data_IF_188162585195
#
_entry.id   IF_188162585195
#
_cell.length_a   1.000
_cell.length_b   1.000
_cell.length_c   1.000
_cell.angle_alpha   90.00
_cell.angle_beta   90.00
_cell.angle_gamma   90.00
#
_symmetry.space_group_name_H-M   'P 1'
#
loop_
_entity.id
_entity.type
_entity.pdbx_description
1 polymer ?
#
# COMPACT_ATOMS: atom_id res chain seq x y z
N UNK A 1 -13.56 -50.07 -40.92
CA UNK A 1 -14.33 -50.18 -39.76
C UNK A 1 -13.43 -49.33 -38.71
N UNK A 2 -14.51 -48.54 -38.13
CA UNK A 2 -14.24 -47.85 -36.63
C UNK A 2 -14.29 -48.33 -35.54
N UNK A 3 -13.63 -48.41 -34.43
CA UNK A 3 -14.20 -49.57 -33.18
C UNK A 3 -15.57 -49.12 -32.61
N UNK A 4 -16.00 -49.87 -32.45
CA UNK A 4 -17.43 -49.05 -31.31
C UNK A 4 -16.91 -48.97 -29.58
N UNK A 5 -16.85 -48.11 -29.44
CA UNK A 5 -15.71 -47.51 -28.18
C UNK A 5 -17.10 -47.73 -26.78
N UNK A 6 -16.69 -48.26 -25.39
CA UNK A 6 -17.47 -48.03 -24.34
C UNK A 6 -17.80 -46.85 -23.87
N UNK A 7 -19.31 -46.69 -23.58
CA UNK A 7 -19.55 -45.53 -23.21
C UNK A 7 -19.02 -44.78 -21.40
N UNK A 8 -17.79 -45.55 -20.89
CA UNK A 8 -17.22 -44.98 -20.23
C UNK A 8 -16.05 -44.04 -20.23
N UNK A 9 -15.46 -44.27 -21.64
CA UNK A 9 -14.36 -43.17 -22.19
C UNK A 9 -15.41 -41.43 -22.39
N UNK A 10 -17.24 -41.66 -22.29
CA UNK A 10 -17.49 -40.21 -22.48
C UNK A 10 -17.27 -39.40 -21.19
N UNK A 11 -16.53 -39.66 -19.98
CA UNK A 11 -16.54 -38.87 -19.08
C UNK A 11 -14.72 -39.31 -18.26
N UNK A 12 -14.12 -39.15 -19.42
CA UNK A 12 -12.26 -39.39 -19.28
C UNK A 12 -11.99 -38.25 -18.38
N UNK A 13 -11.82 -38.56 -16.64
CA UNK A 13 -10.89 -37.32 -16.06
C UNK A 13 -9.66 -37.71 -16.68
N UNK A 14 -9.19 -36.67 -17.70
CA UNK A 14 -7.68 -36.86 -18.07
C UNK A 14 -7.31 -35.38 -18.30
N UNK A 15 -7.58 -34.54 -17.41
CA UNK A 15 -6.88 -33.18 -17.67
C UNK A 15 -7.53 -33.06 -15.80
N UNK A 16 -6.65 -32.02 -15.82
CA UNK A 16 -6.77 -31.38 -14.00
C UNK A 16 -5.91 -29.86 -14.38
N UNK A 17 -6.25 -29.37 -13.51
CA UNK A 17 -5.60 -27.76 -13.14
C UNK A 17 -5.61 -27.35 -11.46
N UNK A 18 -4.13 -26.90 -11.25
CA UNK A 18 -4.27 -26.23 -10.05
C UNK A 18 -3.96 -24.54 -10.06
N UNK A 19 -4.43 -23.89 -9.21
CA UNK A 19 -4.36 -22.54 -9.52
C UNK A 19 -3.84 -21.88 -8.09
N UNK A 20 -3.36 -21.00 -8.29
CA UNK A 20 -3.06 -20.03 -7.13
C UNK A 20 -3.58 -18.65 -8.04
N UNK A 21 -4.29 -18.24 -6.51
CA UNK A 21 -4.97 -16.52 -6.66
C UNK A 21 -4.16 -15.79 -5.55
N UNK A 22 -3.70 -14.50 -5.58
CA UNK A 22 -3.44 -13.74 -5.07
C UNK A 22 -4.25 -12.14 -4.69
N UNK A 23 -4.66 -12.16 -3.72
CA UNK A 23 -5.83 -10.84 -3.78
C UNK A 23 -4.62 -9.97 -2.84
N UNK A 24 -5.04 -8.42 -3.39
CA UNK A 24 -3.74 -6.93 -3.05
C UNK A 24 -5.19 -6.49 -2.20
N UNK A 25 -5.01 -6.33 -1.10
CA UNK A 25 -6.14 -5.34 -0.54
C UNK A 25 -5.71 -4.56 0.68
N UNK A 26 -6.29 -2.81 0.91
CA UNK A 26 -5.98 -2.83 1.95
C UNK A 26 -6.51 -2.96 3.54
N UNK A 27 -5.97 -2.30 4.59
CA UNK A 27 -6.28 -3.10 5.58
C UNK A 27 -7.85 -2.94 6.04
N UNK A 28 -8.68 -1.78 5.55
CA UNK A 28 -9.95 -2.19 5.38
C UNK A 28 -10.64 -3.28 4.67
N UNK A 29 -10.08 -4.24 3.99
CA UNK A 29 -10.36 -5.51 3.32
C UNK A 29 -11.04 -4.81 1.88
N UNK A 30 -10.69 -3.63 1.74
CA UNK A 30 -10.92 -3.09 0.21
C UNK A 30 -10.34 -3.51 -0.40
N UNK A 31 -9.77 -3.48 -1.82
CA UNK A 31 -9.52 -3.97 -3.23
C UNK A 31 -8.06 -2.62 -3.70
N UNK A 32 -7.20 -3.28 -3.22
CA UNK A 32 -6.33 -2.30 -3.29
C UNK A 32 -5.14 -2.43 -5.02
N UNK A 33 -5.31 -3.92 -5.76
CA UNK A 33 -4.63 -4.12 -6.43
C UNK A 33 -5.88 -5.06 -7.44
N UNK A 34 -5.63 -5.52 -8.70
CA UNK A 34 -6.49 -6.42 -9.57
C UNK A 34 -5.35 -7.82 -9.00
N UNK A 35 -6.50 -9.10 -9.19
CA UNK A 35 -5.83 -10.17 -8.07
C UNK A 35 -4.82 -10.52 -9.54
N UNK A 36 -3.92 -11.72 -9.15
CA UNK A 36 -2.81 -12.44 -9.93
C UNK A 36 -3.54 -13.60 -9.53
N UNK A 37 -4.15 -14.19 -10.73
CA UNK A 37 -4.39 -15.77 -10.91
C UNK A 37 -3.33 -16.65 -12.15
N UNK A 38 -3.12 -17.53 -11.29
CA UNK A 38 -2.05 -18.87 -12.11
C UNK A 38 -2.25 -20.14 -12.11
N UNK A 39 -2.66 -20.72 -13.31
CA UNK A 39 -2.84 -21.88 -13.54
C UNK A 39 -1.97 -23.37 -14.23
N UNK A 40 -1.57 -23.93 -13.47
CA UNK A 40 -1.26 -25.33 -13.78
C UNK A 40 -1.93 -26.22 -14.10
N UNK A 41 -1.71 -26.57 -15.57
CA UNK A 41 -2.38 -27.83 -16.20
C UNK A 41 -1.47 -28.78 -16.05
N UNK A 42 -2.44 -30.18 -15.99
CA UNK A 42 -1.74 -31.71 -15.85
C UNK A 42 -2.56 -32.24 -16.61
N UNK A 43 -2.19 -33.43 -17.62
CA UNK A 43 -2.80 -34.29 -18.42
C UNK A 43 -2.09 -35.37 -17.93
N UNK A 44 -2.88 -36.39 -17.87
CA UNK A 44 -2.43 -38.00 -17.93
C UNK A 44 -3.49 -38.62 -19.72
N UNK A 45 -2.29 -40.00 -19.52
CA UNK A 45 -3.13 -40.80 -20.96
C UNK A 45 -3.91 -41.97 -20.25
N UNK A 46 -4.87 -42.53 -20.63
CA UNK A 46 -5.51 -43.62 -20.17
C UNK A 46 -5.43 -45.16 -21.48
N UNK A 47 -5.75 -46.38 -20.52
CA UNK A 47 -5.28 -47.05 -21.69
C UNK A 47 -6.98 -47.75 -21.74
N UNK A 48 -7.75 -47.93 -22.93
CA UNK A 48 -9.20 -48.70 -22.78
C UNK A 48 -9.45 -49.83 -23.35
N UNK A 49 -9.69 -50.87 -22.79
CA UNK A 49 -10.53 -51.84 -23.13
C UNK A 49 -12.15 -52.10 -23.84
N UNK A 50 -11.86 -52.05 -25.48
CA UNK A 50 -13.05 -51.76 -25.66
C UNK A 50 -14.04 -52.62 -25.20
N UNK A 51 -13.95 -54.38 -25.09
CA UNK A 51 -14.89 -54.98 -24.60
C UNK A 51 -15.20 -55.05 -23.13
N UNK A 52 -14.94 -54.67 -22.64
CA UNK A 52 -14.63 -54.72 -20.91
C UNK A 52 -15.18 -53.32 -20.45
N UNK A 53 -15.12 -52.32 -20.99
CA UNK A 53 -14.87 -50.75 -20.71
C UNK A 53 -14.16 -50.24 -20.12
N UNK A 54 -13.24 -51.05 -19.49
CA UNK A 54 -11.82 -50.90 -17.81
C UNK A 54 -11.37 -50.30 -18.82
N UNK A 55 -10.82 -49.18 -17.78
CA UNK A 55 -9.95 -47.92 -17.95
C UNK A 55 -8.41 -47.58 -16.84
N UNK A 56 -7.62 -47.94 -17.51
CA UNK A 56 -6.09 -48.10 -17.14
C UNK A 56 -5.97 -46.23 -17.27
N UNK A 57 -5.75 -45.97 -15.87
CA UNK A 57 -5.53 -44.16 -15.68
C UNK A 57 -3.77 -44.80 -15.96
N UNK A 58 -2.61 -43.82 -16.37
CA UNK A 58 -1.58 -43.37 -16.46
C UNK A 58 -1.55 -42.09 -15.40
N UNK A 59 -0.17 -41.77 -15.05
CA UNK A 59 0.61 -40.66 -14.22
C UNK A 59 -0.37 -39.80 -15.10
N UNK A 60 -0.08 -38.31 -13.82
CA UNK A 60 -0.15 -37.29 -14.11
C UNK A 60 0.91 -36.68 -14.65
N UNK A 61 0.84 -35.68 -16.15
CA UNK A 61 2.41 -35.27 -16.89
C UNK A 61 1.98 -33.71 -16.90
N UNK A 62 2.90 -32.68 -16.88
CA UNK A 62 3.10 -31.67 -16.82
C UNK A 62 4.21 -30.91 -17.48
N UNK A 63 4.20 -29.64 -18.55
CA UNK A 63 5.28 -29.32 -18.32
C UNK A 63 5.93 -28.37 -17.61
N UNK A 64 4.95 -27.81 -16.77
CA UNK A 64 5.63 -26.74 -15.41
C UNK A 64 4.49 -27.00 -14.96
N UNK A 65 5.40 -27.05 -13.47
CA UNK A 65 4.59 -27.79 -11.85
C UNK A 65 5.20 -26.85 -11.25
N UNK A 66 5.12 -25.13 -11.16
CA UNK A 66 5.93 -24.16 -10.53
C UNK A 66 5.10 -23.14 -10.81
N UNK A 67 4.54 -22.38 -9.57
CA UNK A 67 3.68 -21.41 -9.46
C UNK A 67 4.90 -20.27 -9.55
N UNK A 68 5.21 -19.17 -10.03
CA UNK A 68 6.75 -18.20 -10.36
C UNK A 68 6.04 -17.64 -9.47
N UNK A 69 7.51 -16.60 -8.35
CA UNK A 69 7.48 -16.00 -7.80
C UNK A 69 6.97 -14.15 -8.25
N UNK A 70 6.32 -13.69 -7.25
CA UNK A 70 4.62 -12.92 -7.62
C UNK A 70 5.52 -11.58 -6.90
N UNK A 71 6.20 -10.59 -7.51
CA UNK A 71 6.22 -9.21 -6.84
C UNK A 71 5.33 -8.15 -6.34
N UNK A 72 5.06 -7.85 -5.11
CA UNK A 72 3.63 -7.35 -4.74
C UNK A 72 3.65 -5.94 -5.54
N UNK A 73 2.79 -5.11 -5.89
CA UNK A 73 2.76 -3.97 -6.52
C UNK A 73 3.21 -2.54 -5.55
N UNK A 74 3.62 -1.79 -6.00
CA UNK A 74 4.02 -0.81 -5.49
C UNK A 74 2.93 0.39 -5.14
N UNK A 75 2.43 0.75 -4.11
CA UNK A 75 1.01 1.53 -4.09
C UNK A 75 2.02 2.65 -3.47
N UNK A 76 1.43 4.15 -3.57
CA UNK A 76 2.07 5.34 -2.98
C UNK A 76 1.77 5.18 -1.97
N UNK A 77 2.80 5.67 -0.72
CA UNK A 77 2.06 5.63 1.00
C UNK A 77 1.85 4.67 1.47
N UNK A 78 2.37 3.72 0.81
CA UNK A 78 1.59 2.11 1.62
C UNK A 78 2.87 1.10 1.67
N UNK A 79 2.91 0.51 2.74
CA UNK A 79 3.64 -0.98 2.31
C UNK A 79 2.90 -2.17 2.29
N UNK A 80 3.40 -2.97 1.45
CA UNK A 80 3.10 -4.09 1.52
C UNK A 80 3.38 -5.03 2.93
N UNK A 81 2.54 -5.91 3.32
CA UNK A 81 3.11 -6.76 4.75
C UNK A 81 4.10 -7.59 4.00
N UNK A 82 4.16 -8.43 2.49
CA UNK A 82 4.91 -9.49 2.09
C UNK A 82 5.24 -8.37 0.64
N UNK A 83 6.38 -8.05 0.36
CA UNK A 83 7.24 -7.55 -0.81
C UNK A 83 7.03 -8.67 -1.46
N UNK A 84 6.92 -9.67 -1.85
CA UNK A 84 6.43 -10.85 -2.72
C UNK A 84 5.82 -11.92 -2.46
N UNK A 85 5.22 -12.44 -3.32
CA UNK A 85 5.00 -14.22 -3.16
C UNK A 85 6.21 -15.03 -3.71
N UNK A 86 6.19 -15.82 -2.87
CA UNK A 86 7.90 -16.90 -3.06
C UNK A 86 6.62 -18.01 -4.12
N UNK A 87 8.28 -18.30 -5.30
CA UNK A 87 7.76 -19.46 -6.47
C UNK A 87 7.35 -20.48 -5.14
N UNK A 88 6.30 -21.29 -5.79
CA UNK A 88 6.01 -22.92 -5.07
C UNK A 88 6.23 -23.88 -6.18
N UNK A 89 6.96 -24.98 -5.78
CA UNK A 89 7.58 -26.05 -7.19
C UNK A 89 6.97 -27.39 -6.76
N UNK A 90 6.75 -28.11 -7.60
CA UNK A 90 6.63 -29.46 -7.40
C UNK A 90 5.38 -29.56 -7.13
N UNK A 91 4.20 -28.64 -7.67
CA UNK A 91 2.92 -28.86 -7.66
C UNK A 91 2.26 -29.58 -8.15
N UNK A 92 1.37 -30.99 -7.59
CA UNK A 92 0.44 -32.16 -7.99
C UNK A 92 -0.78 -31.75 -8.56
N UNK A 93 -0.87 -32.80 -9.60
CA UNK A 93 -2.66 -32.72 -10.52
C UNK A 93 -3.64 -32.41 -9.13
N UNK A 94 -3.08 -33.39 -8.20
CA UNK A 94 -4.63 -33.33 -7.23
C UNK A 94 -4.55 -32.91 -5.80
N UNK A 95 -3.13 -31.55 -6.14
CA UNK A 95 -3.22 -30.51 -5.08
C UNK A 95 -4.13 -29.31 -4.67
N UNK A 96 -4.55 -29.07 -3.56
CA UNK A 96 -5.62 -28.37 -3.58
C UNK A 96 -5.11 -26.47 -4.04
N UNK A 97 -6.01 -26.08 -4.62
CA UNK A 97 -5.51 -24.58 -5.26
C UNK A 97 -5.56 -23.44 -3.96
N UNK A 98 -4.79 -22.89 -4.25
CA UNK A 98 -4.01 -21.21 -2.93
C UNK A 98 -4.49 -20.39 -3.11
N UNK A 99 -4.89 -20.19 -2.09
CA UNK A 99 -5.28 -18.48 -2.10
C UNK A 99 -4.17 -17.76 -1.15
N UNK A 100 -3.46 -16.60 -1.44
CA UNK A 100 -2.94 -16.11 -0.82
C UNK A 100 -3.56 -14.37 -0.43
N UNK A 101 -3.09 -13.43 0.22
CA UNK A 101 -3.23 -12.12 0.02
C UNK A 101 -2.01 -11.61 0.81
N UNK A 102 -2.06 -10.44 0.04
CA UNK A 102 -1.13 -9.45 0.72
C UNK A 102 -1.82 -7.88 0.88
N UNK A 103 -1.33 -7.49 2.22
CA UNK A 103 -2.04 -6.30 2.93
C UNK A 103 -1.36 -5.30 2.68
N UNK A 104 -2.03 -4.10 2.01
CA UNK A 104 -1.03 -2.57 2.35
C UNK A 104 -1.57 -1.95 3.38
N UNK A 105 -0.74 -1.81 4.40
CA UNK A 105 -1.03 -0.93 5.52
C UNK A 105 -0.27 0.75 4.85
N UNK A 106 -1.12 1.90 5.22
CA UNK A 106 -0.53 3.37 5.06
C UNK A 106 0.97 3.15 5.48
N UNK A 107 1.53 4.35 4.99
CA UNK A 107 2.48 4.53 5.52
C UNK A 107 2.90 5.48 6.59
N UNK A 108 4.01 5.50 7.56
CA UNK A 108 4.12 6.37 8.70
C UNK A 108 4.67 7.36 7.88
N UNK A 109 3.98 8.74 8.42
CA UNK A 109 4.42 9.69 7.38
C UNK A 109 4.63 10.95 8.64
N UNK A 110 5.37 12.21 8.48
CA UNK A 110 5.91 13.19 9.44
C UNK A 110 6.01 14.53 8.60
N UNK A 111 5.29 15.85 9.34
CA UNK A 111 5.17 17.32 8.93
C UNK A 111 5.77 17.58 9.72
N UNK A 112 6.20 18.94 9.84
CA UNK A 112 7.04 19.48 10.12
C UNK A 112 6.32 21.28 10.22
N UNK A 113 6.39 21.61 11.47
CA UNK A 113 5.64 23.29 11.25
C UNK A 113 6.92 23.77 12.10
N UNK A 114 7.25 25.19 11.05
CA UNK A 114 8.90 25.63 11.56
C UNK A 114 8.24 27.44 12.00
N UNK A 115 8.46 27.04 12.64
CA UNK A 115 7.97 28.82 13.41
C UNK A 115 9.52 29.49 13.01
N UNK A 116 9.42 30.95 12.48
CA UNK A 116 10.60 31.19 12.12
C UNK A 116 11.01 33.17 12.00
N UNK A 117 12.06 33.60 12.11
CA UNK A 117 11.62 35.53 12.49
C UNK A 117 12.22 35.67 11.07
N UNK A 118 11.84 37.05 10.55
CA UNK A 118 11.40 37.94 9.60
C UNK A 118 12.97 37.25 8.42
N UNK A 119 12.46 37.43 7.01
CA UNK A 119 13.23 36.80 5.90
C UNK A 119 13.40 34.82 6.17
N UNK A 120 13.10 34.50 7.34
CA UNK A 120 13.12 32.86 7.71
C UNK A 120 14.61 32.66 7.69
N UNK A 121 15.61 33.56 8.52
CA UNK A 121 16.65 33.59 8.40
C UNK A 121 17.41 32.54 10.24
N UNK A 122 16.02 32.67 10.87
CA UNK A 122 16.11 32.38 12.40
C UNK A 122 15.10 31.60 12.42
N UNK A 123 15.38 29.97 13.32
CA UNK A 123 14.45 29.17 13.47
C UNK A 123 13.93 29.14 15.10
N UNK A 124 12.83 30.29 15.41
CA UNK A 124 12.24 30.52 16.67
C UNK A 124 12.02 29.00 17.57
N UNK A 125 10.90 28.50 16.84
CA UNK A 125 10.60 26.85 17.35
C UNK A 125 10.42 25.59 16.09
N UNK A 126 10.39 24.87 16.24
CA UNK A 126 9.46 23.78 15.28
C UNK A 126 9.36 22.67 16.04
N UNK A 127 7.98 22.45 15.29
CA UNK A 127 6.93 21.44 16.12
C UNK A 127 6.98 20.44 15.23
N UNK A 128 7.02 19.08 15.53
CA UNK A 128 6.81 17.63 14.47
C UNK A 128 5.64 17.01 15.15
N UNK A 129 4.87 16.43 13.73
CA UNK A 129 3.77 15.83 14.33
C UNK A 129 3.89 14.60 13.30
N UNK A 130 3.58 13.49 13.66
CA UNK A 130 3.34 12.26 12.65
C UNK A 130 2.23 11.93 12.49
N UNK A 131 1.81 11.01 11.54
CA UNK A 131 0.50 10.13 11.45
C UNK A 131 0.54 9.23 9.65
N UNK A 132 -0.43 8.68 9.19
CA UNK A 132 -0.61 7.79 8.26
C UNK A 132 -0.47 8.80 7.23
N UNK A 133 -0.38 8.02 5.84
CA UNK A 133 -0.38 8.74 4.56
C UNK A 133 -2.21 9.11 4.73
N UNK A 134 -2.23 10.40 3.75
CA UNK A 134 -3.61 10.61 3.19
C UNK A 134 -4.21 11.15 4.90
N UNK A 135 -3.78 10.52 5.50
CA UNK A 135 -4.63 11.22 6.92
C UNK A 135 -4.81 12.67 7.47
N UNK A 136 -5.61 13.08 8.08
CA UNK A 136 -5.84 14.69 8.62
C UNK A 136 -4.69 15.00 9.70
N UNK A 137 -3.62 15.83 9.16
CA UNK A 137 -2.40 16.09 10.24
C UNK A 137 -3.45 17.65 11.60
N UNK A 138 -3.63 16.62 12.53
CA UNK A 138 -4.46 17.29 13.56
C UNK A 138 -3.43 18.12 14.31
N UNK A 139 -3.18 19.17 13.69
CA UNK A 139 -2.81 20.23 14.61
C UNK A 139 -3.07 22.02 14.40
N UNK A 140 -2.73 22.86 15.18
CA UNK A 140 -3.13 24.40 14.87
C UNK A 140 -1.72 25.05 15.57
N UNK A 141 -1.48 26.22 14.87
CA UNK A 141 -0.89 27.01 14.97
C UNK A 141 -0.89 28.38 15.87
N UNK A 142 -2.27 28.38 16.38
CA UNK A 142 -3.28 29.30 17.28
C UNK A 142 -2.26 29.59 18.32
N UNK A 143 -1.64 28.40 19.24
CA UNK A 143 -1.03 28.68 20.71
C UNK A 143 0.04 29.23 20.29
N UNK A 144 0.97 28.61 19.95
CA UNK A 144 2.26 29.03 19.38
C UNK A 144 2.34 30.31 19.08
N UNK A 145 1.57 31.15 18.03
CA UNK A 145 1.43 32.26 17.64
C UNK A 145 1.10 33.33 18.72
N UNK A 146 0.28 33.26 19.56
CA UNK A 146 -0.24 33.50 20.65
C UNK A 146 1.04 33.76 21.54
N UNK A 147 1.71 32.63 22.26
CA UNK A 147 2.29 33.24 22.76
C UNK A 147 3.99 33.82 22.57
N UNK A 148 3.88 33.53 20.79
CA UNK A 148 5.38 34.58 20.39
C UNK A 148 4.70 36.23 19.94
N UNK A 149 2.89 36.40 19.86
CA UNK A 149 2.92 37.70 20.11
C UNK A 149 3.03 38.42 21.89
N UNK A 150 2.82 37.31 22.82
CA UNK A 150 3.06 38.27 24.05
C UNK A 150 4.19 38.36 24.31
N UNK A 151 5.55 37.85 23.66
CA UNK A 151 6.99 37.56 23.86
C UNK A 151 7.57 38.62 22.49
N UNK A 152 6.72 39.66 22.19
CA UNK A 152 6.94 40.81 21.56
C UNK A 152 6.59 40.44 19.64
N UNK A 153 6.07 39.38 19.54
CA UNK A 153 6.56 39.23 17.40
C UNK A 153 5.05 39.56 17.15
N UNK A 154 4.47 39.80 15.57
CA UNK A 154 3.63 39.88 14.90
C UNK A 154 3.56 39.03 13.77
N UNK A 155 2.53 37.52 13.55
CA UNK A 155 2.24 37.20 12.54
C UNK A 155 2.61 38.00 10.77
N UNK A 156 3.24 37.06 10.04
CA UNK A 156 3.48 37.68 8.65
C UNK A 156 2.86 36.58 7.89
N UNK A 157 3.11 35.27 7.62
CA UNK A 157 2.52 34.25 7.27
C UNK A 157 2.10 33.14 8.14
N UNK A 158 1.28 32.54 7.69
CA UNK A 158 1.00 31.02 8.44
C UNK A 158 0.81 30.19 7.18
N UNK A 159 1.50 29.56 6.57
CA UNK A 159 1.26 28.05 5.92
C UNK A 159 0.88 26.82 5.90
N UNK A 160 0.68 26.00 7.37
CA UNK A 160 -0.41 25.74 7.75
C UNK A 160 -1.85 25.87 7.57
N UNK A 161 -2.23 26.76 8.52
CA UNK A 161 -4.07 27.04 8.49
C UNK A 161 -4.32 27.95 7.20
N UNK A 162 -3.35 28.75 6.23
CA UNK A 162 -3.57 28.92 4.88
C UNK A 162 -3.67 27.61 3.88
N UNK A 163 -4.87 27.73 2.96
CA UNK A 163 -5.37 26.81 2.29
C UNK A 163 -6.56 25.61 3.18
N UNK A 164 -6.70 25.95 4.24
CA UNK A 164 -7.61 24.55 4.89
C UNK A 164 -7.08 23.31 5.80
N UNK A 165 -7.96 22.45 6.18
CA UNK A 165 -7.27 21.84 6.17
C UNK A 165 -6.09 20.27 5.81
N UNK A 166 -5.16 20.30 6.58
CA UNK A 166 -3.60 19.60 5.78
C UNK A 166 -3.83 17.82 5.85
N UNK A 167 -3.57 17.39 5.38
CA UNK A 167 -3.46 15.64 5.14
C UNK A 167 -2.13 15.64 5.19
N UNK A 168 -1.41 14.51 5.87
CA UNK A 168 -0.31 13.54 5.24
C UNK A 168 -0.50 13.44 3.63
N UNK A 169 0.95 13.66 2.81
CA UNK A 169 1.11 13.09 1.82
C UNK A 169 1.10 11.74 1.65
N UNK A 170 1.93 11.05 0.57
CA UNK A 170 1.81 10.19 0.27
C UNK A 170 3.63 9.75 0.03
N UNK A 171 4.34 10.55 -0.01
CA UNK A 171 5.26 10.56 0.08
C UNK A 171 6.72 10.54 1.53
N UNK A 172 6.86 9.18 1.78
CA UNK A 172 7.94 8.97 2.59
C UNK A 172 9.08 8.88 2.79
N UNK A 173 9.96 9.52 1.42
CA UNK A 173 10.84 10.17 1.02
C UNK A 173 11.44 11.56 1.36
N UNK A 174 10.25 12.43 1.78
CA UNK A 174 10.13 13.61 2.10
C UNK A 174 9.17 14.20 3.72
N UNK A 175 9.71 15.11 3.99
CA UNK A 175 9.05 15.22 5.64
C UNK A 175 8.30 16.50 4.86
N UNK A 176 6.98 16.89 5.04
CA UNK A 176 6.19 17.73 4.42
C UNK A 176 6.42 18.99 5.97
N UNK A 177 6.97 19.96 5.08
CA UNK A 177 7.32 21.56 5.87
C UNK A 177 6.06 22.42 5.75
N UNK A 178 5.88 22.93 6.33
CA UNK A 178 5.15 23.86 6.72
C UNK A 178 5.68 25.37 7.39
N UNK A 179 5.84 26.20 6.60
CA UNK A 179 6.26 27.17 7.36
C UNK A 179 5.49 28.68 8.31
N UNK A 180 5.40 28.58 9.34
CA UNK A 180 4.75 30.02 9.94
C UNK A 180 5.86 31.20 10.40
N UNK A 181 5.71 32.39 9.55
CA UNK A 181 6.81 33.54 9.57
C UNK A 181 5.94 34.82 10.55
N UNK A 182 6.97 34.97 11.47
CA UNK A 182 7.00 36.25 12.58
C UNK A 182 7.60 37.07 11.99
N UNK A 183 7.79 38.21 12.41
CA UNK A 183 8.64 39.60 12.35
C UNK A 183 8.55 40.20 14.19
N UNK A 184 9.29 40.74 14.11
CA UNK A 184 9.64 41.23 15.88
C UNK A 184 8.83 42.68 15.51
N UNK A 185 7.77 42.95 16.62
CA UNK A 185 7.15 44.09 16.74
C UNK A 185 8.17 45.41 17.64
N UNK A 186 8.39 46.51 16.79
CA UNK A 186 8.69 47.63 16.71
C UNK A 186 7.66 48.95 17.56
N UNK A 187 7.42 49.18 18.03
CA UNK A 187 6.91 50.74 18.26
C UNK A 187 7.57 51.66 18.93
N UNK A 188 7.33 52.72 18.43
CA UNK A 188 7.99 53.96 18.98
C UNK A 188 7.23 54.78 20.41
N UNK A 189 8.43 55.10 20.75
CA UNK A 189 8.36 55.20 22.47
C UNK A 189 8.94 56.80 22.43
N UNK A 190 8.21 57.53 22.38
CA UNK A 190 8.30 59.29 22.95
C UNK A 190 8.51 59.51 24.20
N UNK A 191 9.18 61.28 24.51
CA UNK A 191 8.90 61.22 25.54
C UNK A 191 7.29 61.71 26.27
N UNK A 192 6.83 62.02 25.41
CA UNK A 192 5.72 62.85 25.69
C UNK A 192 4.10 61.54 26.11
N UNK A 193 4.51 60.37 25.13
CA UNK A 193 4.19 59.17 25.39
C UNK A 193 4.61 57.92 25.75
N UNK A 194 5.32 57.82 26.82
CA UNK A 194 5.56 56.56 27.43
C UNK A 194 5.11 55.42 27.06
N UNK A 195 5.65 54.58 26.09
CA UNK A 195 4.54 53.36 26.00
C UNK A 195 4.82 52.94 27.39
N UNK A 196 4.01 52.37 28.59
CA UNK A 196 4.44 51.62 29.21
C UNK A 196 5.20 50.26 29.50
#
# INVERSE_FOLDING_TARGET
DSPRWPGTVENLDNKESVSRTIHYVYEDGSKAKDDVVETLNFKRWSNVNLVTGHIDFQDWTTNDDTFDKVVSPTIAGYTADKSEIPAVSGVKAKDQDRVETVTYRKDAQKAVIRYVSTNGNRVLTTDEVTGKSGEAIAYSTTSQITEFKKQGYKLVSDEFTAGGAKVYDYDTARDQVYTVTLSERVEPVNPDNPTP
#
